data_IF_209546276943
#
_entry.id   IF_209546276943
#
_cell.length_a   1.000
_cell.length_b   1.000
_cell.length_c   1.000
_cell.angle_alpha   90.00
_cell.angle_beta   90.00
_cell.angle_gamma   90.00
#
_symmetry.space_group_name_H-M   'P 1'
#
loop_
_entity.id
_entity.type
_entity.pdbx_description
1 polymer ?
#
# COMPACT_ATOMS: atom_id res chain seq x y z
N UNK A 1 -32.74 30.34 -40.73
CA UNK A 1 -32.64 29.52 -39.46
C UNK A 1 -31.79 28.65 -39.55
N UNK A 2 -30.12 29.24 -39.72
CA UNK A 2 -28.88 28.26 -39.56
C UNK A 2 -28.64 28.11 -38.09
N UNK A 3 -28.91 26.46 -37.85
CA UNK A 3 -28.56 25.97 -36.79
C UNK A 3 -27.11 25.86 -36.76
N UNK A 4 -26.21 26.43 -35.84
CA UNK A 4 -25.25 26.62 -35.52
C UNK A 4 -24.85 25.11 -34.64
N UNK A 5 -24.12 24.21 -35.32
CA UNK A 5 -23.15 22.87 -34.40
C UNK A 5 -22.19 23.71 -33.59
N UNK A 6 -22.29 23.32 -32.35
CA UNK A 6 -20.91 24.08 -31.38
C UNK A 6 -20.07 22.76 -31.33
N UNK A 7 -19.33 22.56 -31.74
CA UNK A 7 -18.25 21.36 -31.57
C UNK A 7 -17.20 21.84 -30.72
N UNK A 8 -17.76 21.07 -29.37
CA UNK A 8 -16.79 20.65 -28.17
C UNK A 8 -15.57 19.91 -28.33
N UNK A 9 -14.66 21.58 -29.10
CA UNK A 9 -12.94 20.64 -28.61
C UNK A 9 -12.60 20.29 -27.20
N UNK A 10 -12.81 18.82 -26.88
CA UNK A 10 -12.44 18.28 -25.65
C UNK A 10 -10.57 18.69 -26.06
N UNK A 11 -9.98 19.53 -25.13
CA UNK A 11 -8.57 19.78 -24.71
C UNK A 11 -7.90 18.28 -24.16
N UNK A 12 -7.18 17.42 -25.25
CA UNK A 12 -6.48 16.74 -24.81
C UNK A 12 -5.33 17.00 -24.09
N UNK A 13 -5.50 16.79 -22.59
CA UNK A 13 -5.00 17.06 -21.38
C UNK A 13 -3.04 16.38 -21.51
N UNK A 14 -2.66 17.25 -22.13
CA UNK A 14 -1.02 16.88 -22.51
C UNK A 14 -0.40 16.28 -21.27
N UNK A 15 -0.13 14.85 -20.91
CA UNK A 15 0.24 14.39 -19.55
C UNK A 15 1.67 14.84 -19.67
N UNK A 16 2.14 15.98 -19.17
CA UNK A 16 3.70 16.70 -18.64
C UNK A 16 4.08 15.25 -19.10
N UNK A 17 5.10 15.15 -19.35
CA UNK A 17 6.57 14.20 -19.29
C UNK A 17 7.47 14.91 -18.44
N UNK A 18 7.35 14.92 -17.44
CA UNK A 18 8.30 15.38 -16.60
C UNK A 18 9.70 14.50 -16.72
N UNK A 19 10.34 14.70 -17.37
CA UNK A 19 11.98 14.22 -17.82
C UNK A 19 12.50 14.31 -16.39
N UNK A 20 12.28 13.01 -15.86
CA UNK A 20 13.83 13.05 -14.27
C UNK A 20 14.24 12.07 -15.32
N UNK A 21 15.47 12.24 -15.20
CA UNK A 21 16.55 12.21 -16.22
C UNK A 21 17.33 10.23 -15.09
N UNK A 22 16.54 10.35 -14.18
CA UNK A 22 16.86 9.09 -13.89
C UNK A 22 16.30 7.72 -14.09
N UNK A 23 16.34 7.34 -15.05
CA UNK A 23 15.80 6.69 -15.82
C UNK A 23 16.33 5.04 -15.15
N UNK A 24 15.95 4.68 -13.94
CA UNK A 24 16.11 2.91 -14.28
C UNK A 24 15.36 2.11 -15.88
N UNK A 25 15.56 1.96 -16.09
CA UNK A 25 15.35 1.33 -17.52
C UNK A 25 14.37 0.01 -16.87
N UNK A 26 13.00 0.58 -17.08
CA UNK A 26 11.81 -0.50 -16.41
C UNK A 26 11.52 -1.27 -17.88
N UNK A 27 11.59 -2.37 -17.59
CA UNK A 27 11.65 -3.34 -19.04
C UNK A 27 10.63 -2.85 -19.89
N UNK A 28 10.62 -3.04 -21.56
CA UNK A 28 9.99 -2.04 -22.49
C UNK A 28 8.46 -3.02 -22.26
N UNK A 29 8.87 -4.53 -21.60
CA UNK A 29 7.35 -5.18 -21.46
C UNK A 29 6.27 -4.42 -20.38
N UNK A 30 7.08 -4.36 -19.56
CA UNK A 30 6.26 -4.24 -17.96
C UNK A 30 5.83 -2.75 -18.69
N UNK A 31 6.54 -1.25 -19.26
CA UNK A 31 6.43 -0.14 -19.65
C UNK A 31 4.77 -0.54 -20.56
N UNK A 32 4.87 -1.60 -21.45
CA UNK A 32 3.77 -1.93 -22.53
C UNK A 32 2.58 -1.97 -21.74
N UNK A 33 2.84 -3.11 -21.09
CA UNK A 33 1.54 -3.58 -20.09
C UNK A 33 0.68 -2.66 -19.23
N UNK A 34 1.88 -1.56 -18.50
CA UNK A 34 1.15 -0.13 -17.85
C UNK A 34 0.28 0.73 -18.58
N UNK A 35 1.51 0.74 -19.94
CA UNK A 35 0.63 2.10 -20.61
C UNK A 35 -0.98 1.75 -21.17
N UNK A 36 -0.79 -0.05 -21.91
CA UNK A 36 -2.11 -0.81 -22.11
C UNK A 36 -3.20 -0.53 -21.08
N UNK A 37 -3.00 -0.80 -19.66
CA UNK A 37 -3.60 -0.63 -18.85
C UNK A 37 -4.59 0.57 -18.76
N UNK A 38 -3.29 1.60 -18.54
CA UNK A 38 -4.21 2.35 -18.21
C UNK A 38 -4.89 3.74 -19.66
N UNK A 39 -4.54 3.06 -20.46
CA UNK A 39 -5.77 3.39 -21.51
C UNK A 39 -6.75 3.20 -21.64
N UNK A 40 -6.86 1.57 -21.04
CA UNK A 40 -8.29 0.77 -20.94
C UNK A 40 -8.71 1.62 -19.68
N UNK A 41 -7.95 1.91 -18.59
CA UNK A 41 -8.63 2.67 -17.85
C UNK A 41 -9.09 4.24 -18.30
N UNK A 42 -8.73 5.01 -18.68
CA UNK A 42 -8.99 6.41 -19.38
C UNK A 42 -10.04 6.29 -20.36
N UNK A 43 -10.37 5.05 -21.06
CA UNK A 43 -11.53 5.19 -22.45
C UNK A 43 -12.92 5.29 -21.62
N UNK A 44 -13.54 6.30 -22.55
CA UNK A 44 -14.98 6.20 -22.05
C UNK A 44 -15.55 6.50 -20.69
N UNK A 45 -14.54 7.70 -20.17
CA UNK A 45 -14.85 8.24 -18.85
C UNK A 45 -14.06 7.35 -17.88
N UNK A 46 -13.28 6.24 -17.60
CA UNK A 46 -13.53 5.20 -16.63
C UNK A 46 -12.59 5.58 -15.56
N UNK A 47 -11.83 6.33 -15.94
CA UNK A 47 -10.76 7.18 -14.69
C UNK A 47 -11.35 8.04 -13.69
N UNK A 48 -12.41 8.69 -14.41
CA UNK A 48 -13.14 10.35 -13.67
C UNK A 48 -14.21 8.85 -12.90
N UNK A 49 -14.73 7.85 -13.16
CA UNK A 49 -15.64 6.88 -12.02
C UNK A 49 -14.90 6.53 -11.38
N UNK A 50 -13.37 5.71 -11.41
CA UNK A 50 -12.59 5.54 -10.98
C UNK A 50 -11.90 5.99 -9.40
N UNK A 51 -12.10 7.12 -10.10
CA UNK A 51 -11.79 7.97 -9.10
C UNK A 51 -13.00 8.78 -8.47
N UNK A 52 -14.01 8.69 -8.98
CA UNK A 52 -14.92 8.86 -7.37
C UNK A 52 -14.96 8.13 -6.88
N UNK A 53 -15.34 6.96 -7.40
CA UNK A 53 -15.74 5.49 -6.77
C UNK A 53 -14.50 4.99 -5.35
N UNK A 54 -13.12 5.54 -6.12
CA UNK A 54 -11.55 5.72 -4.91
C UNK A 54 -11.98 7.20 -3.62
N UNK A 55 -12.48 8.32 -3.83
CA UNK A 55 -12.52 9.05 -3.19
C UNK A 55 -13.85 8.49 -2.18
N UNK A 56 -14.74 7.99 -2.84
CA UNK A 56 -15.63 7.67 -1.63
C UNK A 56 -15.30 6.33 -1.10
N UNK A 57 -14.65 5.46 -1.55
CA UNK A 57 -13.94 4.96 -0.38
C UNK A 57 -12.76 5.06 0.52
N UNK A 58 -11.80 6.05 0.27
CA UNK A 58 -11.43 6.64 0.99
C UNK A 58 -12.41 7.61 2.30
N UNK A 59 -13.46 8.37 1.88
CA UNK A 59 -14.12 8.67 2.67
C UNK A 59 -14.89 8.10 3.86
N UNK A 60 -15.07 6.93 3.11
CA UNK A 60 -15.28 5.66 4.41
C UNK A 60 -14.50 4.89 5.50
N UNK A 61 -13.13 5.06 4.85
CA UNK A 61 -12.13 4.93 5.83
C UNK A 61 -11.96 6.09 6.91
N UNK A 62 -12.38 7.33 6.46
CA UNK A 62 -12.26 8.61 7.22
C UNK A 62 -13.51 8.79 8.28
N UNK A 63 -14.58 8.14 8.33
CA UNK A 63 -16.10 8.18 8.69
C UNK A 63 -16.22 7.73 10.13
N UNK A 64 -14.96 7.31 10.67
CA UNK A 64 -14.71 7.44 12.28
C UNK A 64 -14.15 8.77 12.70
N UNK A 65 -14.10 9.64 12.03
CA UNK A 65 -13.27 10.68 12.81
C UNK A 65 -14.48 12.14 11.57
N UNK A 66 -15.52 12.31 10.82
CA UNK A 66 -16.08 13.13 10.17
C UNK A 66 -17.74 13.02 9.50
N UNK A 67 -18.15 13.58 10.34
CA UNK A 67 -19.59 13.90 9.70
C UNK A 67 -20.23 13.48 8.12
N UNK A 68 -21.11 12.83 8.13
CA UNK A 68 -21.30 12.71 6.21
C UNK A 68 -21.88 13.24 5.57
N UNK A 69 -21.87 14.98 5.62
CA UNK A 69 -21.88 15.81 4.92
C UNK A 69 -21.29 16.22 3.13
N UNK A 70 -20.11 16.19 2.93
CA UNK A 70 -19.64 17.13 2.01
C UNK A 70 -18.59 16.38 1.75
N UNK A 71 -18.23 15.05 1.78
CA UNK A 71 -16.70 14.37 0.34
C UNK A 71 -17.64 13.87 -0.80
N UNK A 72 -17.89 14.72 -1.59
CA UNK A 72 -17.50 14.92 -3.21
C UNK A 72 -16.32 14.92 -3.88
N UNK A 73 -16.49 14.17 -4.70
CA UNK A 73 -15.12 14.15 -5.61
C UNK A 73 -14.95 15.57 -6.12
N UNK A 74 -14.03 16.49 -6.28
CA UNK A 74 -13.53 17.57 -6.60
C UNK A 74 -12.58 17.28 -7.84
N UNK A 75 -12.87 17.49 -9.27
CA UNK A 75 -11.88 17.05 -9.55
C UNK A 75 -10.97 18.44 -10.54
N UNK A 76 -11.23 19.65 -9.26
CA UNK A 76 -10.64 20.73 -9.31
C UNK A 76 -9.64 21.07 -8.35
N UNK A 77 -9.79 19.86 -7.46
CA UNK A 77 -8.41 20.19 -6.10
C UNK A 77 -7.78 19.53 -6.41
N UNK A 78 -6.50 20.50 -6.70
CA UNK A 78 -5.09 19.71 -7.29
C UNK A 78 -4.55 18.58 -6.61
N UNK A 79 -4.97 18.53 -4.84
CA UNK A 79 -3.97 17.74 -4.05
C UNK A 79 -4.81 16.55 -3.91
N UNK A 80 -6.41 16.30 -4.40
CA UNK A 80 -6.80 14.92 -4.27
C UNK A 80 -6.72 14.49 -5.78
N UNK A 81 -6.29 15.28 -6.95
CA UNK A 81 -6.37 15.39 -8.23
C UNK A 81 -4.53 14.22 -8.60
N UNK A 82 -3.85 14.86 -7.91
CA UNK A 82 -2.44 14.15 -7.51
C UNK A 82 -2.16 13.15 -6.41
N UNK A 83 -3.00 12.91 -5.58
CA UNK A 83 -3.03 11.99 -4.54
C UNK A 83 -3.72 10.64 -5.41
N UNK A 84 -4.85 10.78 -6.34
CA UNK A 84 -5.51 10.11 -7.15
C UNK A 84 -4.57 9.19 -8.00
N UNK A 85 -3.72 10.06 -8.43
CA UNK A 85 -2.92 9.66 -9.65
C UNK A 85 -1.99 9.33 -8.95
N UNK A 86 -1.24 9.17 -8.61
CA UNK A 86 0.05 8.60 -7.70
C UNK A 86 -0.55 7.13 -6.84
N UNK A 87 -1.95 7.38 -6.78
CA UNK A 87 -2.52 5.83 -6.43
C UNK A 87 -3.21 4.80 -7.35
N UNK A 88 -3.91 5.32 -8.38
CA UNK A 88 -4.21 4.97 -10.06
C UNK A 88 -2.70 4.12 -10.08
N UNK A 89 -1.91 4.79 -10.30
CA UNK A 89 0.21 4.46 -10.90
C UNK A 89 0.39 3.14 -9.85
N UNK A 90 0.13 3.32 -8.38
CA UNK A 90 0.26 1.94 -7.95
C UNK A 90 -0.33 0.94 -7.63
N UNK A 91 -1.79 0.99 -8.18
CA UNK A 91 -2.59 0.08 -8.87
C UNK A 91 -1.99 -0.84 -9.64
N UNK A 92 -2.11 0.13 -10.97
CA UNK A 92 -1.43 0.15 -12.20
C UNK A 92 -0.25 -1.01 -12.22
N UNK A 93 0.61 -0.57 -11.39
CA UNK A 93 2.01 -1.41 -10.99
C UNK A 93 2.28 -2.66 -10.14
N UNK A 94 0.81 -2.97 -9.21
CA UNK A 94 0.37 -4.19 -9.01
C UNK A 94 -0.23 -4.98 -9.89
N UNK A 95 -1.08 -4.54 -10.84
CA UNK A 95 -2.16 -5.30 -11.58
C UNK A 95 -0.83 -5.89 -12.63
N UNK A 96 0.09 -4.82 -13.49
CA UNK A 96 1.13 -5.25 -13.86
C UNK A 96 1.58 -6.98 -13.26
N UNK A 97 2.40 -6.42 -11.80
CA UNK A 97 2.57 -7.69 -11.26
C UNK A 97 2.04 -9.10 -11.37
N UNK A 98 0.90 -8.80 -11.04
CA UNK A 98 -0.25 -10.01 -11.07
C UNK A 98 -0.01 -10.57 -12.74
N UNK A 99 0.04 -9.56 -13.51
CA UNK A 99 0.12 -10.41 -15.29
C UNK A 99 1.29 -10.82 -15.18
N UNK A 100 2.65 -10.18 -15.52
CA UNK A 100 3.70 -10.41 -15.37
C UNK A 100 4.67 -12.09 -14.25
N UNK A 101 3.93 -12.15 -13.03
CA UNK A 101 3.78 -13.61 -12.39
C UNK A 101 2.79 -14.46 -12.87
N UNK A 102 1.60 -14.31 -13.87
CA UNK A 102 0.70 -15.22 -13.98
C UNK A 102 -0.05 -15.61 -12.52
N UNK A 103 -0.13 -14.55 -11.59
CA UNK A 103 -0.80 -14.68 -10.47
C UNK A 103 -2.49 -14.74 -10.33
N UNK A 104 -3.22 -14.94 -11.44
CA UNK A 104 -4.66 -14.59 -11.66
C UNK A 104 -5.88 -15.13 -10.80
N UNK A 105 -5.33 -16.91 -10.62
CA UNK A 105 -6.43 -17.48 -10.05
C UNK A 105 -6.07 -17.32 -8.65
N UNK A 106 -7.25 -17.59 -7.53
CA UNK A 106 -6.71 -18.11 -6.61
C UNK A 106 -5.91 -19.00 -5.83
N UNK A 107 -5.33 -19.80 -4.97
CA UNK A 107 -5.10 -18.83 -4.02
C UNK A 107 -4.17 -17.77 -4.39
N UNK A 108 -3.89 -16.67 -4.58
CA UNK A 108 -3.06 -15.86 -5.15
C UNK A 108 -1.75 -15.44 -4.14
N UNK A 109 -0.75 -15.50 -4.90
CA UNK A 109 0.44 -15.71 -4.53
C UNK A 109 0.79 -13.90 -4.09
N UNK A 110 0.35 -12.93 -4.65
CA UNK A 110 0.80 -11.96 -4.22
C UNK A 110 -0.78 -10.93 -3.46
N UNK A 111 0.00 -9.98 -2.63
CA UNK A 111 -1.11 -9.40 -1.86
C UNK A 111 -0.42 -7.98 -1.94
N UNK A 112 -1.40 -6.57 -2.06
CA UNK A 112 -0.97 -5.46 -1.91
C UNK A 112 -1.21 -5.11 -0.88
N UNK A 113 -0.42 -3.99 -0.66
CA UNK A 113 -0.31 -2.88 0.45
C UNK A 113 -2.06 -2.90 0.50
N UNK A 114 -2.05 -2.04 1.91
CA UNK A 114 -3.33 -1.54 2.13
C UNK A 114 -4.03 -0.29 1.32
N UNK A 115 -3.82 0.43 0.99
CA UNK A 115 -3.92 1.38 0.29
C UNK A 115 -4.77 0.98 -0.98
N UNK A 116 -3.28 0.30 -1.78
CA UNK A 116 -3.69 -0.16 -3.17
C UNK A 116 -4.88 -1.38 -3.11
N UNK A 117 -4.66 -1.92 -1.92
CA UNK A 117 -6.19 -2.78 -1.93
C UNK A 117 -7.21 -2.35 -1.96
N UNK A 118 -7.43 -1.01 -1.47
CA UNK A 118 -8.74 0.36 -1.33
C UNK A 118 -8.82 0.56 -3.14
N UNK A 119 -7.78 0.82 -3.81
CA UNK A 119 -7.56 1.37 -5.09
C UNK A 119 -8.32 0.14 -6.16
N UNK A 120 -7.90 -1.31 -5.62
CA UNK A 120 -8.42 -2.78 -6.27
C UNK A 120 -9.78 -2.60 -6.10
N UNK A 121 -10.27 -2.43 -5.05
CA UNK A 121 -11.76 -2.68 -4.67
C UNK A 121 -12.77 -1.73 -4.98
N UNK A 122 -11.81 -0.45 -5.26
CA UNK A 122 -12.73 0.80 -5.84
C UNK A 122 -12.75 0.42 -7.35
N UNK A 123 -11.78 -0.10 -7.64
CA UNK A 123 -11.76 -0.40 -9.50
C UNK A 123 -12.94 -1.18 -9.92
N UNK A 124 -13.26 -2.39 -9.03
CA UNK A 124 -13.80 -3.79 -9.10
C UNK A 124 -15.28 -3.43 -9.18
N UNK A 125 -15.59 -2.26 -8.49
CA UNK A 125 -16.95 -1.49 -8.27
C UNK A 125 -17.40 -1.22 -9.99
N UNK A 126 -16.77 -0.85 -10.83
CA UNK A 126 -17.29 -0.52 -11.83
C UNK A 126 -16.62 -2.04 -12.81
N UNK A 127 -17.28 -3.15 -12.80
CA UNK A 127 -16.98 -4.44 -13.67
C UNK A 127 -16.27 -4.47 -14.83
N UNK A 128 -16.86 -3.19 -15.82
CA UNK A 128 -16.93 -3.20 -17.16
C UNK A 128 -15.30 -2.93 -17.51
N UNK A 129 -15.41 -1.36 -16.44
CA UNK A 129 -13.83 -0.49 -16.38
C UNK A 129 -13.01 -1.70 -16.11
N UNK A 130 -12.87 -2.70 -15.29
CA UNK A 130 -11.63 -3.58 -14.15
C UNK A 130 -11.64 -4.98 -15.59
N UNK A 131 -12.64 -5.39 -15.64
CA UNK A 131 -12.69 -6.27 -17.55
C UNK A 131 -11.69 -5.65 -18.31
N UNK A 132 -12.26 -4.85 -18.46
CA UNK A 132 -11.15 -4.03 -20.13
C UNK A 132 -9.71 -4.00 -19.45
N UNK A 133 -9.68 -2.92 -18.39
CA UNK A 133 -8.30 -3.38 -17.81
C UNK A 133 -7.34 -4.46 -17.72
N UNK A 134 -8.01 -5.89 -17.13
CA UNK A 134 -6.99 -7.47 -17.17
C UNK A 134 -6.99 -7.70 -18.78
N UNK A 135 -8.08 -7.39 -19.40
CA UNK A 135 -7.87 -7.89 -20.86
C UNK A 135 -6.68 -7.10 -21.60
N UNK A 136 -6.82 -5.67 -21.43
CA UNK A 136 -5.96 -5.16 -22.22
C UNK A 136 -4.35 -5.15 -21.48
N UNK A 137 -3.84 -5.30 -20.21
CA UNK A 137 -2.96 -6.54 -19.72
C UNK A 137 -2.31 -7.08 -20.08
N UNK A 138 -2.80 -8.01 -21.11
CA UNK A 138 -2.75 -9.12 -21.67
C UNK A 138 -3.50 -10.57 -20.69
N UNK A 139 -4.55 -10.74 -19.90
CA UNK A 139 -4.91 -11.40 -19.19
C UNK A 139 -6.05 -11.94 -20.10
N UNK A 140 -6.07 -13.38 -20.05
CA UNK A 140 -7.28 -14.37 -20.50
C UNK A 140 -8.68 -14.27 -19.65
N UNK A 141 -8.42 -14.07 -18.49
CA UNK A 141 -9.24 -14.36 -17.14
C UNK A 141 -9.17 -13.13 -16.16
N UNK A 142 -10.48 -12.44 -15.98
CA UNK A 142 -10.18 -11.44 -14.62
C UNK A 142 -9.25 -11.72 -13.52
N UNK A 143 -8.65 -10.83 -12.64
CA UNK A 143 -7.67 -11.37 -11.36
C UNK A 143 -8.98 -11.91 -10.15
N UNK A 144 -8.78 -12.77 -9.97
CA UNK A 144 -9.21 -13.22 -8.61
C UNK A 144 -8.92 -12.30 -7.04
N UNK A 145 -9.84 -11.85 -6.53
CA UNK A 145 -9.67 -11.33 -5.21
C UNK A 145 -10.55 -11.45 -4.56
N UNK A 146 -10.12 -11.81 -3.11
CA UNK A 146 -10.30 -12.09 -1.92
C UNK A 146 -10.45 -10.80 -1.48
N UNK A 147 -12.20 -10.19 -1.39
CA UNK A 147 -11.66 -8.67 -0.33
C UNK A 147 -11.71 -8.48 1.07
N UNK A 148 -11.90 -9.94 1.53
CA UNK A 148 -11.26 -9.91 2.90
C UNK A 148 -9.64 -10.13 3.54
N UNK A 149 -8.90 -10.12 1.89
CA UNK A 149 -7.87 -10.84 2.33
C UNK A 149 -6.71 -8.97 2.52
N UNK A 150 -7.35 -8.32 1.76
CA UNK A 150 -6.96 -6.69 2.61
C UNK A 150 -7.75 -6.00 3.69
N UNK A 151 -8.32 -6.89 4.57
CA UNK A 151 -9.01 -6.23 5.49
C UNK A 151 -8.45 -6.88 6.84
N UNK A 152 -8.61 -6.21 7.72
CA UNK A 152 -7.46 -6.65 9.50
C UNK A 152 -8.45 -7.72 9.78
N UNK A 153 -7.63 -8.92 9.76
CA UNK A 153 -8.84 -9.65 9.90
C UNK A 153 -8.08 -10.19 11.61
N UNK A 154 -8.99 -10.59 12.72
CA UNK A 154 -9.13 -11.02 13.76
C UNK A 154 -8.60 -12.10 14.37
N UNK A 155 -7.66 -12.88 13.10
CA UNK A 155 -7.26 -14.51 13.25
C UNK A 155 -6.01 -14.54 13.08
N UNK A 156 -4.91 -14.65 14.20
CA UNK A 156 -3.82 -14.33 14.11
C UNK A 156 -3.35 -15.36 12.68
N UNK A 157 -3.59 -16.35 12.83
CA UNK A 157 -3.15 -17.80 12.00
C UNK A 157 -3.49 -17.41 10.16
N UNK A 158 -3.88 -16.50 10.05
CA UNK A 158 -4.46 -16.16 8.28
C UNK A 158 -3.33 -14.89 8.42
N UNK A 159 -2.80 -14.05 9.08
CA UNK A 159 -2.40 -12.89 9.13
C UNK A 159 -0.86 -13.11 8.88
N UNK A 160 -0.28 -13.71 9.60
CA UNK A 160 1.16 -14.53 9.50
C UNK A 160 1.06 -15.14 7.46
N UNK A 161 0.34 -15.71 6.88
CA UNK A 161 0.55 -15.96 5.38
C UNK A 161 0.23 -14.83 4.48
N UNK A 162 -0.70 -14.04 5.27
CA UNK A 162 -0.55 -12.19 4.54
C UNK A 162 0.62 -11.31 4.67
N UNK A 163 0.95 -11.41 5.78
CA UNK A 163 2.18 -11.09 5.21
C UNK A 163 3.36 -11.73 4.57
N UNK A 164 3.38 -12.39 5.09
CA UNK A 164 4.61 -13.64 3.93
C UNK A 164 4.18 -13.17 2.32
N UNK A 165 2.90 -13.50 1.70
CA UNK A 165 2.52 -12.59 0.35
C UNK A 165 2.94 -11.55 0.18
N UNK A 166 2.64 -10.65 1.07
CA UNK A 166 2.60 -9.88 1.10
C UNK A 166 4.42 -8.78 1.07
N UNK A 167 4.71 -9.54 1.81
CA UNK A 167 6.27 -9.53 1.39
C UNK A 167 7.17 -10.05 0.29
N UNK A 168 6.33 -11.37 -0.16
CA UNK A 168 6.40 -11.84 -1.70
C UNK A 168 6.57 -10.93 -2.76
N UNK A 169 5.59 -9.61 -2.75
CA UNK A 169 4.50 -9.05 -3.53
C UNK A 169 5.92 -7.59 -3.37
N UNK A 170 6.02 -7.25 -2.40
CA UNK A 170 7.43 -6.16 -2.44
C UNK A 170 8.62 -6.36 -2.81
N UNK A 171 9.24 -7.58 -2.82
CA UNK A 171 10.25 -8.26 -3.39
C UNK A 171 10.21 -8.23 -5.09
N UNK A 172 8.87 -8.59 -5.47
CA UNK A 172 8.26 -8.97 -7.07
C UNK A 172 8.68 -7.69 -7.53
N UNK A 173 7.60 -6.49 -6.49
CA UNK A 173 7.82 -4.78 -7.48
C UNK A 173 9.45 -4.31 -6.97
N UNK A 174 10.27 -4.83 -6.00
CA UNK A 174 11.26 -4.12 -6.59
C UNK A 174 12.44 -5.06 -7.81
N UNK A 175 12.52 -6.33 -8.14
CA UNK A 175 13.04 -6.72 -8.98
C UNK A 175 12.36 -6.73 -10.06
N UNK A 176 11.08 -5.73 -10.30
CA UNK A 176 10.54 -5.68 -11.68
C UNK A 176 10.34 -3.95 -12.19
N UNK A 177 10.45 -3.21 -11.42
CA UNK A 177 10.40 -1.82 -11.55
C UNK A 177 11.60 -1.16 -10.77
N UNK A 178 13.01 -2.17 -10.39
CA UNK A 178 13.94 -1.44 -9.97
C UNK A 178 13.72 -0.13 -9.22
N UNK A 179 12.79 0.03 -8.33
CA UNK A 179 12.28 0.77 -7.40
C UNK A 179 11.82 0.23 -6.15
N UNK A 180 12.07 1.09 -4.96
CA UNK A 180 11.32 0.37 -3.81
C UNK A 180 9.90 1.21 -3.59
N UNK A 181 8.66 0.26 -3.83
CA UNK A 181 7.35 1.04 -3.78
C UNK A 181 7.11 1.95 -2.55
N UNK A 182 6.39 3.13 -3.20
CA UNK A 182 6.20 4.12 -1.52
C UNK A 182 5.62 3.88 -0.70
N UNK A 183 6.05 3.81 0.54
CA UNK A 183 5.54 3.27 1.77
C UNK A 183 4.45 3.13 2.12
N UNK A 184 3.95 4.84 1.60
CA UNK A 184 2.90 4.93 1.82
C UNK A 184 1.18 4.50 1.28
N UNK A 185 1.55 4.30 0.14
CA UNK A 185 0.62 3.03 -0.14
C UNK A 185 0.45 1.45 -0.11
N UNK A 186 1.79 1.43 -0.02
CA UNK A 186 2.69 -0.03 0.27
C UNK A 186 2.04 -1.16 1.79
N UNK A 187 2.31 -0.17 2.70
CA UNK A 187 2.37 -0.60 4.13
C UNK A 187 1.03 -1.33 4.54
N UNK A 188 1.88 -2.51 4.97
CA UNK A 188 0.72 -3.35 5.40
C UNK A 188 0.02 -2.93 6.97
N UNK A 189 -1.22 -2.94 6.87
CA UNK A 189 -1.72 -2.32 8.27
C UNK A 189 -0.97 -3.42 9.70
N UNK A 190 -0.20 -3.18 9.94
CA UNK A 190 0.35 -3.42 11.59
C UNK A 190 -0.73 -2.24 11.96
N UNK A 191 -2.04 -2.93 12.32
CA UNK A 191 -2.85 -2.37 13.55
C UNK A 191 -2.06 -1.99 14.97
N UNK A 192 -1.55 -0.97 15.02
CA UNK A 192 -0.45 -0.64 16.26
C UNK A 192 -1.64 -1.47 17.07
N UNK A 193 -1.33 -2.20 17.71
CA UNK A 193 -1.93 -2.67 19.49
C UNK A 193 -1.96 -1.49 19.80
N UNK A 194 -3.11 -0.86 19.90
CA UNK A 194 -2.97 0.39 20.83
C UNK A 194 -3.87 -0.20 22.12
N UNK A 195 -2.31 -0.98 22.70
CA UNK A 195 -2.13 -1.71 24.21
C UNK A 195 -1.36 -0.78 24.87
N UNK A 196 -0.52 0.32 24.41
CA UNK A 196 0.55 1.04 24.69
C UNK A 196 0.26 2.41 24.57
N UNK A 197 -0.37 2.66 24.96
CA UNK A 197 -0.96 4.42 24.96
C UNK A 197 -0.67 4.73 26.51
N UNK A 198 -0.54 3.69 27.54
CA UNK A 198 -0.14 3.99 29.07
C UNK A 198 0.59 3.72 29.25
N UNK A 199 1.73 3.52 28.39
CA UNK A 199 3.44 2.88 28.59
C UNK A 199 3.96 4.42 28.25
N UNK A 200 3.27 5.36 27.45
CA UNK A 200 4.38 6.43 26.56
C UNK A 200 4.25 7.43 27.47
N UNK A 201 2.75 7.87 28.16
CA UNK A 201 2.92 8.67 29.14
C UNK A 201 3.24 8.59 30.25
N UNK A 202 3.57 7.43 30.45
CA UNK A 202 4.25 7.03 32.37
C UNK A 202 5.93 7.13 31.95
N UNK A 203 6.22 7.00 30.54
CA UNK A 203 7.70 7.34 30.57
C UNK A 203 7.98 9.09 30.33
N UNK A 204 7.14 9.70 29.89
CA UNK A 204 6.97 10.81 29.76
C UNK A 204 6.49 11.92 31.30
N UNK A 205 6.24 11.25 31.82
CA UNK A 205 6.14 11.68 33.28
C UNK A 205 7.21 11.70 34.18
N UNK A 206 8.04 10.72 33.86
CA UNK A 206 9.45 10.19 34.59
C UNK A 206 10.62 11.58 34.29
N UNK A 207 10.35 12.18 32.84
CA UNK A 207 11.29 13.19 32.18
C UNK A 207 11.42 14.57 32.55
N UNK A 208 9.93 15.08 32.73
CA UNK A 208 9.94 16.27 33.58
C UNK A 208 10.11 16.37 35.23
N UNK A 209 10.95 16.59 35.55
CA UNK A 209 10.74 17.01 36.94
C UNK A 209 10.22 17.85 38.14
N UNK A 210 9.64 16.78 38.66
CA UNK A 210 9.36 16.69 40.34
C UNK A 210 10.75 16.80 40.70
N UNK A 211 10.96 18.08 41.32
CA UNK A 211 12.54 17.70 42.06
C UNK A 211 12.13 17.66 43.40
N UNK A 212 12.12 16.65 43.86
CA UNK A 212 12.68 15.70 45.30
C UNK A 212 13.94 16.08 45.30
N UNK A 213 14.80 17.10 45.12
CA UNK A 213 15.90 17.27 45.87
C UNK A 213 16.38 16.84 47.73
N UNK A 214 17.75 16.22 47.82
CA UNK A 214 17.67 15.58 49.14
C UNK A 214 17.99 14.37 48.95
N UNK A 215 19.21 13.59 48.46
CA UNK A 215 20.37 13.03 49.96
C UNK A 215 21.23 12.34 48.97
N UNK A 216 22.39 13.21 48.71
CA UNK A 216 23.50 12.50 47.83
C UNK A 216 24.56 11.75 48.74
N UNK A 217 24.47 10.32 49.29
CA UNK A 217 25.13 9.89 50.13
C UNK A 217 26.95 9.86 48.82
N UNK A 218 27.88 10.55 49.93
CA UNK A 218 28.82 10.66 48.87
C UNK A 218 29.82 8.97 49.17
N UNK A 219 29.18 8.34 49.85
CA UNK A 219 30.28 7.24 50.29
C UNK A 219 30.27 5.88 49.34
N UNK A 220 29.04 5.94 48.13
CA UNK A 220 29.05 4.27 47.27
C UNK A 220 30.11 4.10 46.33
N UNK A 221 31.30 3.23 47.32
CA UNK A 221 32.29 2.99 46.70
C UNK A 221 31.67 1.83 45.84
N UNK A 222 32.64 1.33 44.61
CA UNK A 222 32.80 0.78 43.27
C UNK A 222 32.43 -0.76 43.87
N UNK A 223 31.49 -1.45 43.49
CA UNK A 223 31.74 -2.88 43.28
C UNK A 223 31.42 -2.59 41.98
N UNK A 224 32.12 -3.26 40.89
CA UNK A 224 32.16 -4.23 39.11
C UNK A 224 31.95 -5.60 40.17
N UNK A 225 30.83 -6.40 39.71
CA UNK A 225 30.01 -7.42 39.51
C UNK A 225 29.92 -7.93 37.97
N UNK A 226 30.78 -8.31 37.84
CA UNK A 226 31.12 -9.12 36.72
C UNK A 226 29.88 -10.38 36.67
N UNK A 227 29.28 -10.12 36.35
CA UNK A 227 28.38 -11.30 35.92
C UNK A 227 28.75 -12.23 34.93
N UNK A 228 29.32 -13.05 34.65
CA UNK A 228 30.02 -14.26 33.72
C UNK A 228 28.36 -14.90 32.71
N UNK A 229 27.83 -14.94 31.37
CA UNK A 229 27.13 -15.65 30.82
C UNK A 229 27.56 -16.93 31.24
N UNK A 230 26.68 -17.95 31.61
CA UNK A 230 27.11 -19.15 31.14
C UNK A 230 26.89 -19.64 29.62
N UNK A 231 28.21 -20.06 28.85
CA UNK A 231 28.08 -20.36 27.45
C UNK A 231 27.53 -21.84 27.26
N UNK A 232 26.98 -22.01 26.26
CA UNK A 232 25.79 -22.80 25.84
C UNK A 232 26.20 -24.56 25.93
N UNK A 233 25.38 -25.42 26.36
CA UNK A 233 25.55 -26.86 26.45
C UNK A 233 26.28 -27.56 25.49
N UNK A 234 27.00 -28.53 25.82
CA UNK A 234 27.67 -29.61 25.02
C UNK A 234 27.08 -30.70 24.82
N UNK A 235 26.82 -30.94 23.06
CA UNK A 235 26.55 -32.06 22.51
C UNK A 235 26.94 -33.18 23.36
N UNK A 236 26.58 -34.80 23.40
CA UNK A 236 26.60 -35.35 23.08
C UNK A 236 27.11 -36.22 22.67
N UNK A 237 28.43 -37.18 22.92
CA UNK A 237 29.44 -37.32 21.57
C UNK A 237 28.39 -39.09 21.94
N UNK A 238 28.08 -39.47 20.06
CA UNK A 238 27.70 -40.81 20.17
C UNK A 238 28.91 -41.85 20.16
N UNK A 239 29.12 -43.10 20.86
CA UNK A 239 30.06 -44.04 20.95
C UNK A 239 29.12 -44.90 19.99
N UNK A 240 29.91 -45.55 18.62
CA UNK A 240 29.66 -46.32 17.49
C UNK A 240 29.98 -48.08 18.34
N UNK A 241 29.83 -48.38 18.92
CA UNK A 241 30.14 -50.45 18.94
C UNK A 241 29.83 -50.53 17.59
#
# INVERSE_FOLDING_TARGET
MESRDEESTLNEHDFGQSHDENNSSIDPIIQQILIKGMRALIAGNGLVKFHKHLAKKLYILDQDRFSEADSEYNPNDEMQRVMLDTWTEELMRFLALKTITNDISEPCSLLPGFAVGIAWKALMLTPSIYSKVCFAMGNSNIFDHDPSDTGASVRNLKEKHKIKRHNVTLRAYDDYFDSHPPSLYWNFHKKESTKKKDDIFTSMIRQCGVETSFFTDPFATEVTTEVEKPMSPKMPLYDNE
#
